data_IF_038391741840
#
_entry.id   IF_038391741840
#
_cell.length_a   1.000
_cell.length_b   1.000
_cell.length_c   1.000
_cell.angle_alpha   90.00
_cell.angle_beta   90.00
_cell.angle_gamma   90.00
#
_symmetry.space_group_name_H-M   'P 1'
#
loop_
_entity.id
_entity.type
_entity.pdbx_description
1 polymer ?
#
# COMPACT_ATOMS: atom_id res chain seq x y z
N UNK A 1 3.45 -20.80 -15.80
CA UNK A 1 4.07 -20.77 -14.86
C UNK A 1 3.74 -21.93 -13.85
N UNK A 2 2.75 -21.52 -13.43
CA UNK A 2 1.94 -22.22 -11.58
C UNK A 2 2.48 -23.39 -12.16
N UNK A 3 1.91 -24.12 -13.51
CA UNK A 3 1.83 -25.75 -13.51
C UNK A 3 3.26 -26.46 -13.36
N UNK A 4 3.97 -25.76 -13.86
CA UNK A 4 5.16 -26.28 -13.64
C UNK A 4 5.48 -26.33 -11.69
N UNK A 5 5.39 -25.76 -11.23
CA UNK A 5 5.53 -25.55 -9.92
C UNK A 5 4.92 -26.65 -9.42
N UNK A 6 3.13 -26.51 -9.78
CA UNK A 6 2.77 -27.60 -8.87
C UNK A 6 3.29 -28.91 -9.42
N UNK A 7 3.17 -29.47 -10.68
CA UNK A 7 3.67 -30.07 -11.42
C UNK A 7 5.31 -30.97 -10.50
N UNK A 8 5.99 -30.02 -10.25
CA UNK A 8 7.53 -30.11 -9.95
C UNK A 8 7.17 -30.84 -8.38
N UNK A 9 6.61 -30.12 -7.40
CA UNK A 9 6.26 -30.01 -6.29
C UNK A 9 5.03 -30.94 -5.92
N UNK A 10 4.29 -31.56 -6.57
CA UNK A 10 3.61 -32.27 -6.39
C UNK A 10 2.24 -32.33 -4.42
N UNK A 11 2.75 -31.00 -4.76
CA UNK A 11 1.53 -30.25 -3.69
C UNK A 11 0.54 -29.27 -4.05
N UNK A 12 -0.38 -29.01 -3.07
CA UNK A 12 -1.50 -28.06 -3.63
C UNK A 12 -1.43 -26.80 -3.72
N UNK A 13 -1.77 -25.92 -4.16
CA UNK A 13 -1.34 -24.38 -4.39
C UNK A 13 -1.32 -23.92 -3.12
N UNK A 14 -2.46 -24.00 -2.15
CA UNK A 14 -2.62 -23.61 -0.90
C UNK A 14 -1.59 -24.46 0.28
N UNK A 15 -0.98 -25.19 0.05
CA UNK A 15 0.64 -25.85 0.71
C UNK A 15 1.70 -25.36 0.28
N UNK A 16 1.86 -24.88 -1.12
CA UNK A 16 3.20 -24.09 -1.16
C UNK A 16 3.33 -22.88 -1.06
N UNK A 17 2.28 -22.16 -0.95
CA UNK A 17 1.78 -20.69 -0.75
C UNK A 17 2.00 -20.61 1.02
N UNK A 18 1.84 -21.66 1.44
CA UNK A 18 1.41 -21.54 3.36
C UNK A 18 3.08 -22.29 3.57
N UNK A 19 3.58 -22.64 2.87
CA UNK A 19 5.06 -23.13 3.39
C UNK A 19 6.05 -22.00 2.86
N UNK A 20 5.94 -21.54 1.50
CA UNK A 20 6.30 -20.04 1.20
C UNK A 20 6.48 -19.45 2.32
N UNK A 21 5.20 -18.72 2.96
CA UNK A 21 4.80 -18.00 3.85
C UNK A 21 5.79 -18.29 5.37
N UNK A 22 5.95 -19.47 5.64
CA UNK A 22 6.56 -19.98 7.09
C UNK A 22 8.21 -20.00 6.70
N UNK A 23 8.86 -19.85 5.31
CA UNK A 23 10.02 -19.96 5.07
C UNK A 23 10.12 -18.09 4.92
N UNK A 24 10.08 -17.67 4.43
CA UNK A 24 10.19 -15.96 4.20
C UNK A 24 9.56 -15.17 4.83
N UNK A 25 8.08 -15.39 5.77
CA UNK A 25 6.95 -14.69 6.28
C UNK A 25 6.28 -14.07 4.79
N UNK A 26 4.97 -13.59 5.78
CA UNK A 26 3.59 -13.44 5.02
C UNK A 26 4.10 -12.18 4.39
N UNK A 27 3.69 -11.69 3.48
CA UNK A 27 3.14 -9.91 3.14
C UNK A 27 1.78 -9.96 2.44
N UNK A 28 0.92 -9.83 4.08
CA UNK A 28 -0.52 -9.10 3.80
C UNK A 28 -0.34 -7.99 2.57
N UNK A 29 -1.72 -7.94 1.94
CA UNK A 29 -1.70 -7.06 0.93
C UNK A 29 -3.32 -6.70 0.61
N UNK A 30 -3.19 -5.70 0.42
CA UNK A 30 -4.76 -5.13 -0.22
C UNK A 30 -4.55 -3.83 -0.90
N UNK A 31 -5.77 -3.51 -1.84
CA UNK A 31 -5.70 -2.32 -2.70
C UNK A 31 -6.89 -1.86 -2.09
N UNK A 32 -7.03 -0.50 -1.72
CA UNK A 32 -8.19 0.75 -2.06
C UNK A 32 -8.34 1.22 -2.99
N UNK A 33 -8.94 1.22 -3.69
CA UNK A 33 -10.04 2.15 -4.68
C UNK A 33 -10.66 3.00 -4.93
N UNK A 34 -10.87 4.32 -4.23
CA UNK A 34 -11.58 5.32 -4.21
C UNK A 34 -11.86 6.23 -5.54
N UNK A 35 -12.80 5.42 -5.94
CA UNK A 35 -12.70 5.93 -7.65
C UNK A 35 -14.02 7.15 -7.47
N UNK A 36 -13.87 7.85 -8.47
CA UNK A 36 -15.05 9.09 -8.71
C UNK A 36 -14.95 10.22 -7.39
N UNK A 37 -13.54 10.40 -7.07
CA UNK A 37 -13.57 11.44 -6.34
C UNK A 37 -13.28 12.74 -6.62
N UNK A 38 -13.73 13.68 -6.37
CA UNK A 38 -13.37 15.37 -6.58
C UNK A 38 -12.52 15.47 -7.19
N UNK A 39 -11.89 16.11 -8.48
CA UNK A 39 -10.16 15.94 -8.66
C UNK A 39 -9.42 16.83 -8.03
N UNK A 40 -9.84 17.78 -7.84
CA UNK A 40 -9.32 19.21 -7.28
C UNK A 40 -9.09 19.14 -5.70
N UNK A 41 -10.27 17.87 -5.10
CA UNK A 41 -9.84 17.62 -3.48
C UNK A 41 -8.69 16.27 -3.44
N UNK A 42 -8.59 15.74 -4.31
CA UNK A 42 -7.87 14.42 -4.47
C UNK A 42 -6.28 15.34 -4.73
N UNK A 43 -5.79 16.13 -5.71
CA UNK A 43 -4.69 16.94 -6.09
C UNK A 43 -4.42 17.64 -4.51
N UNK A 44 -5.23 18.17 -3.77
CA UNK A 44 -4.93 18.61 -2.50
C UNK A 44 -4.54 17.69 -1.52
N UNK A 45 -5.04 16.55 -1.58
CA UNK A 45 -4.97 15.58 -0.30
C UNK A 45 -3.56 15.16 -0.82
N UNK A 46 -2.85 14.47 -1.78
CA UNK A 46 -1.96 14.49 -2.82
C UNK A 46 -0.31 15.33 -2.52
N UNK A 47 -1.06 16.69 -3.03
CA UNK A 47 -0.14 17.95 -2.56
C UNK A 47 0.25 18.06 -0.60
N UNK A 48 -0.70 17.90 -0.12
CA UNK A 48 -0.66 18.20 1.21
C UNK A 48 0.06 16.90 1.75
N UNK A 49 0.15 15.72 1.58
CA UNK A 49 0.53 14.58 1.41
C UNK A 49 2.54 14.69 1.45
N UNK A 50 2.69 15.33 0.19
CA UNK A 50 3.92 15.59 -0.46
C UNK A 50 4.38 16.62 0.54
N UNK A 51 4.06 17.59 1.24
CA UNK A 51 4.26 18.61 2.09
C UNK A 51 4.73 18.30 3.70
N UNK A 52 4.57 16.74 4.03
CA UNK A 52 4.25 16.26 5.18
C UNK A 52 5.80 15.07 4.94
N UNK A 53 6.37 14.89 3.66
CA UNK A 53 7.02 13.61 3.83
C UNK A 53 8.34 13.82 4.63
N UNK A 54 8.88 15.10 4.12
CA UNK A 54 10.35 15.30 4.81
C UNK A 54 10.12 14.96 6.82
N UNK A 55 8.95 15.66 7.20
CA UNK A 55 8.51 15.41 8.80
C UNK A 55 7.85 13.95 9.22
N UNK A 56 7.36 13.49 8.23
CA UNK A 56 7.28 11.96 8.60
C UNK A 56 7.90 11.02 8.93
N UNK A 57 9.45 10.54 8.73
CA UNK A 57 10.03 9.71 9.10
C UNK A 57 10.65 10.04 11.28
N UNK A 58 10.44 8.80 11.98
CA UNK A 58 10.40 8.85 12.99
C UNK A 58 9.30 8.95 13.86
N UNK A 59 8.27 9.73 12.86
CA UNK A 59 6.87 9.34 13.66
C UNK A 59 6.24 8.05 14.08
N UNK A 60 5.73 8.20 15.13
CA UNK A 60 4.76 6.77 15.69
C UNK A 60 3.55 7.17 15.87
N UNK A 61 2.73 5.86 15.13
CA UNK A 61 1.36 6.05 15.22
C UNK A 61 1.00 4.35 15.96
N UNK A 62 0.74 4.91 17.30
CA UNK A 62 1.02 3.52 17.87
C UNK A 62 2.18 2.21 17.90
N UNK A 63 2.24 1.33 17.21
CA UNK A 63 3.28 0.48 17.56
C UNK A 63 3.73 0.51 15.71
N UNK A 64 3.09 1.06 14.75
CA UNK A 64 3.56 1.32 13.39
C UNK A 64 4.65 2.78 13.60
N UNK A 65 6.06 2.72 13.66
CA UNK A 65 6.78 4.02 13.67
C UNK A 65 7.61 3.64 11.94
N UNK A 66 6.90 5.02 11.55
CA UNK A 66 7.69 5.38 10.10
C UNK A 66 9.49 5.13 10.08
N UNK A 67 9.79 4.62 8.78
CA UNK A 67 11.32 4.50 8.49
C UNK A 67 11.61 5.67 8.00
N UNK A 68 10.80 5.71 6.61
CA UNK A 68 10.77 6.50 5.93
C UNK A 68 9.83 6.82 5.12
N UNK A 69 9.81 8.13 4.34
CA UNK A 69 8.75 8.27 3.06
C UNK A 69 8.96 9.27 2.02
N UNK A 70 8.64 9.04 1.10
CA UNK A 70 8.83 9.54 -0.37
C UNK A 70 8.28 9.85 -1.59
N UNK A 71 8.11 10.57 -2.52
CA UNK A 71 7.39 10.30 -3.41
C UNK A 71 7.86 9.63 -4.59
N UNK A 72 7.79 8.41 -4.81
CA UNK A 72 9.11 7.63 -5.64
C UNK A 72 9.00 7.94 -7.10
N UNK A 73 10.36 8.02 -7.33
CA UNK A 73 11.02 8.33 -8.55
C UNK A 73 11.73 7.00 -9.17
N UNK A 74 11.74 6.88 -10.70
CA UNK A 74 11.93 6.00 -11.05
C UNK A 74 12.90 6.02 -12.22
N UNK A 75 14.43 5.49 -12.01
CA UNK A 75 15.21 5.69 -12.77
C UNK A 75 15.79 4.69 -13.90
N UNK A 76 15.40 4.41 -15.14
CA UNK A 76 15.64 3.57 -16.08
C UNK A 76 17.09 3.21 -16.25
N UNK A 77 17.86 2.23 -15.91
CA UNK A 77 19.26 1.91 -16.03
C UNK A 77 19.21 1.58 -17.69
N UNK A 78 18.45 1.35 -18.46
CA UNK A 78 18.84 0.85 -20.01
C UNK A 78 18.59 2.45 -20.95
N UNK A 79 17.67 2.94 -20.81
CA UNK A 79 17.10 3.94 -21.68
C UNK A 79 17.30 5.64 -20.83
N UNK A 80 18.05 5.82 -19.55
CA UNK A 80 17.83 6.86 -18.80
C UNK A 80 16.97 7.78 -18.13
N UNK A 81 15.40 7.24 -19.08
CA UNK A 81 14.60 7.80 -18.54
C UNK A 81 14.42 8.16 -17.18
N UNK A 82 13.85 9.15 -16.89
CA UNK A 82 13.20 9.67 -15.18
C UNK A 82 11.70 9.64 -15.09
N UNK A 83 10.81 8.74 -14.48
CA UNK A 83 9.80 8.75 -14.44
C UNK A 83 9.22 9.04 -12.81
N UNK A 84 8.76 10.59 -12.38
CA UNK A 84 8.90 11.08 -10.90
C UNK A 84 7.21 10.95 -10.66
N UNK A 85 6.94 11.17 -9.55
CA UNK A 85 5.45 11.53 -8.78
C UNK A 85 4.87 10.13 -9.18
N UNK A 86 5.39 8.78 -9.13
CA UNK A 86 5.23 7.35 -9.53
C UNK A 86 4.04 6.99 -8.33
N UNK A 87 4.09 7.52 -7.02
CA UNK A 87 3.08 7.30 -6.04
C UNK A 87 3.88 7.24 -4.59
N UNK A 88 3.10 8.12 -3.73
CA UNK A 88 3.82 8.49 -2.12
C UNK A 88 4.13 7.54 -1.52
N UNK A 89 5.08 7.03 -1.22
CA UNK A 89 5.40 5.51 -0.18
C UNK A 89 6.01 6.02 1.38
N UNK A 90 5.11 5.75 2.16
CA UNK A 90 5.30 5.43 3.40
C UNK A 90 5.93 4.37 4.02
N UNK A 91 7.13 3.78 4.54
CA UNK A 91 7.41 2.46 4.73
C UNK A 91 7.90 2.97 6.52
N UNK A 92 7.71 1.72 6.83
CA UNK A 92 7.17 1.49 8.26
C UNK A 92 8.96 0.69 8.53
N UNK A 93 9.36 0.83 10.25
CA UNK A 93 10.16 -0.28 10.66
C UNK A 93 9.11 -1.78 10.93
N UNK A 94 10.01 -2.80 10.54
CA UNK A 94 9.61 -4.14 10.09
C UNK A 94 9.12 -4.47 9.06
N UNK A 95 9.19 -3.88 7.99
CA UNK A 95 8.78 -4.21 6.96
C UNK A 95 7.46 -3.87 6.11
N UNK A 96 6.23 -3.39 6.57
CA UNK A 96 5.41 -2.97 6.34
C UNK A 96 5.07 -1.56 5.58
N UNK A 97 4.29 -0.99 4.85
CA UNK A 97 4.32 0.08 4.06
C UNK A 97 2.94 0.19 3.40
N UNK A 98 2.78 1.83 3.03
CA UNK A 98 1.47 1.98 2.62
C UNK A 98 2.19 2.78 1.40
N UNK A 99 1.16 3.01 0.21
CA UNK A 99 1.66 3.60 -0.93
C UNK A 99 0.50 4.01 -1.47
N UNK A 100 -0.09 5.16 -1.48
CA UNK A 100 -1.15 6.16 -2.31
C UNK A 100 -0.49 6.54 -3.98
N UNK A 101 -1.32 6.58 -4.58
CA UNK A 101 -1.04 6.48 -5.82
C UNK A 101 -2.64 7.44 -7.10
N UNK A 102 -2.55 8.37 -7.05
CA UNK A 102 -3.84 9.25 -8.08
C UNK A 102 -3.61 8.70 -9.73
N UNK A 103 -4.81 8.76 -9.85
CA UNK A 103 -5.22 8.05 -11.36
C UNK A 103 -5.91 8.70 -12.04
N UNK A 104 -6.03 9.05 -13.04
CA UNK A 104 -6.81 9.21 -13.81
C UNK A 104 -7.95 10.72 -13.86
N UNK A 105 -6.98 11.81 -13.53
CA UNK A 105 -7.64 13.20 -13.28
C UNK A 105 -8.51 13.43 -14.07
N UNK A 106 -9.30 13.05 -14.99
CA UNK A 106 -10.12 13.84 -15.95
C UNK A 106 -11.16 14.33 -15.98
N UNK A 107 -11.56 14.60 -16.90
CA UNK A 107 -13.70 14.93 -16.63
C UNK A 107 -14.49 14.08 -15.44
N UNK A 108 -14.19 12.68 -15.75
CA UNK A 108 -14.83 11.84 -14.75
C UNK A 108 -14.25 11.83 -13.24
N UNK A 109 -13.50 12.67 -12.96
CA UNK A 109 -13.49 12.69 -11.57
C UNK A 109 -11.85 11.92 -11.56
N UNK A 110 -11.16 11.71 -10.28
CA UNK A 110 -10.35 11.31 -9.97
C UNK A 110 -10.12 9.65 -9.36
N UNK A 111 -9.24 9.01 -9.63
CA UNK A 111 -9.06 7.19 -8.27
C UNK A 111 -7.73 7.58 -7.89
N UNK A 112 -8.12 7.60 -6.35
CA UNK A 112 -7.28 7.37 -5.50
C UNK A 112 -6.66 6.09 -5.00
N UNK A 113 -5.95 5.36 -5.29
CA UNK A 113 -5.05 4.33 -4.89
C UNK A 113 -4.38 4.37 -3.47
N UNK A 114 -5.26 3.26 -2.63
CA UNK A 114 -3.89 3.11 -1.55
C UNK A 114 -3.66 1.51 -1.76
N UNK A 115 -2.56 1.44 -1.29
CA UNK A 115 -2.03 0.08 -1.27
C UNK A 115 -1.62 -0.39 -0.11
N UNK A 116 -1.90 -1.13 0.76
CA UNK A 116 -0.92 -1.16 2.25
C UNK A 116 -0.81 -2.84 2.12
N UNK A 117 0.37 -3.12 3.08
CA UNK A 117 0.60 -3.93 2.75
C UNK A 117 1.55 -3.99 4.21
N UNK A 118 0.91 -5.72 4.81
CA UNK A 118 2.50 -5.85 6.28
C UNK A 118 3.09 -7.05 5.94
N UNK A 119 4.29 -6.87 6.35
CA UNK A 119 5.09 -8.06 6.56
C UNK A 119 5.01 -8.24 7.74
N UNK A 120 5.11 -9.80 7.62
CA UNK A 120 4.09 -10.72 8.69
C UNK A 120 5.83 -11.73 9.07
N UNK A 121 6.62 -11.91 9.79
CA UNK A 121 7.35 -13.01 9.59
C UNK A 121 6.83 -14.16 10.61
N UNK A 122 5.82 -13.39 11.55
CA UNK A 122 5.44 -14.94 13.03
C UNK A 122 4.63 -15.48 11.65
N UNK A 123 4.45 -17.08 11.80
CA UNK A 123 4.05 -17.78 11.24
C UNK A 123 2.51 -18.41 11.87
N UNK A 124 2.47 -18.27 13.12
CA UNK A 124 1.34 -18.73 14.20
C UNK A 124 0.10 -17.17 13.84
N UNK A 125 0.58 -16.21 13.10
CA UNK A 125 0.11 -14.93 13.01
C UNK A 125 -0.64 -14.94 11.47
N UNK A 126 -0.17 -15.91 10.30
CA UNK A 126 -0.40 -15.67 9.06
C UNK A 126 -1.90 -16.57 8.87
N UNK A 127 -2.70 -16.63 9.97
CA UNK A 127 -3.77 -17.38 9.30
C UNK A 127 -4.98 -16.09 9.85
N UNK A 128 -4.45 -15.07 10.38
CA UNK A 128 -5.36 -13.90 10.18
C UNK A 128 -5.59 -13.62 9.01
N UNK A 129 -7.55 -13.25 8.62
CA UNK A 129 -8.08 -12.67 7.83
C UNK A 129 -7.05 -11.29 7.12
N UNK A 130 -7.27 -10.94 5.83
CA UNK A 130 -6.06 -10.06 5.52
C UNK A 130 -6.51 -8.67 5.74
N UNK A 131 -8.21 -8.46 5.94
CA UNK A 131 -8.42 -7.01 6.43
C UNK A 131 -8.31 -6.98 8.15
N UNK A 132 -8.53 -7.37 8.56
CA UNK A 132 -8.18 -7.46 10.10
C UNK A 132 -6.65 -7.35 10.29
N UNK A 133 -6.16 -7.73 9.69
CA UNK A 133 -4.86 -8.27 9.86
C UNK A 133 -4.10 -6.73 9.15
N UNK A 134 -4.28 -6.01 8.26
CA UNK A 134 -4.61 -4.48 7.90
C UNK A 134 -5.09 -3.68 8.47
N UNK A 135 -5.98 -3.51 9.40
CA UNK A 135 -7.31 -2.55 9.95
C UNK A 135 -6.22 -1.44 10.41
N UNK A 136 -5.14 -1.79 11.16
CA UNK A 136 -4.38 -0.55 11.92
C UNK A 136 -3.55 0.56 10.84
N UNK A 137 -2.97 -0.25 9.87
CA UNK A 137 -2.53 0.40 9.14
C UNK A 137 -3.19 1.33 7.74
N UNK A 138 -4.56 0.57 7.58
CA UNK A 138 -5.55 1.02 6.95
C UNK A 138 -5.93 2.59 7.40
N UNK A 139 -5.59 2.15 9.20
CA UNK A 139 -6.40 3.45 10.10
C UNK A 139 -5.42 4.43 9.80
N UNK A 140 -4.25 4.04 10.01
CA UNK A 140 -3.25 5.16 9.87
C UNK A 140 -2.83 5.98 8.49
N UNK A 141 -2.72 4.77 7.44
CA UNK A 141 -3.34 5.26 6.36
C UNK A 141 -4.10 6.95 5.97
N UNK A 142 -5.43 6.43 6.80
CA UNK A 142 -6.39 7.85 6.64
C UNK A 142 -5.75 9.07 7.64
N UNK A 143 -5.26 8.56 8.63
CA UNK A 143 -4.58 9.14 9.76
C UNK A 143 -3.22 10.64 8.95
N UNK A 144 -2.69 9.81 8.31
CA UNK A 144 -1.59 10.53 7.44
C UNK A 144 -1.99 11.35 6.46
N UNK A 145 -2.73 10.83 5.68
CA UNK A 145 -3.31 11.24 4.00
C UNK A 145 -4.35 12.13 4.56
N UNK A 146 -5.38 11.64 5.80
CA UNK A 146 -6.53 12.37 5.31
C UNK A 146 -8.04 12.31 4.08
N UNK A 147 -7.77 11.17 4.20
CA UNK A 147 -8.76 10.45 2.83
C UNK A 147 -9.98 11.31 3.03
N UNK A 148 -10.52 10.49 4.32
CA UNK A 148 -11.93 10.74 4.44
C UNK A 148 -12.43 12.37 4.59
N UNK A 149 -11.19 13.25 5.05
CA UNK A 149 -10.99 14.54 5.09
C UNK A 149 -11.18 15.24 3.66
N UNK A 150 -10.36 14.67 2.94
CA UNK A 150 -10.43 15.65 1.31
C UNK A 150 -11.41 15.19 0.46
N UNK A 151 -11.85 13.68 0.44
CA UNK A 151 -12.59 13.26 -0.26
C UNK A 151 -14.13 12.64 -0.13
N UNK A 152 -14.65 13.31 1.24
CA UNK A 152 -15.43 12.51 1.94
C UNK A 152 -15.64 11.26 1.42
N UNK A 153 -15.14 10.25 1.42
CA UNK A 153 -15.50 9.16 1.32
C UNK A 153 -15.04 8.65 2.82
N UNK A 154 -15.74 7.59 3.66
CA UNK A 154 -15.62 6.87 4.24
C UNK A 154 -14.91 5.29 4.87
N UNK A 155 -15.20 4.82 2.73
CA UNK A 155 -14.66 3.64 2.65
C UNK A 155 -14.66 3.41 1.15
N UNK A 156 -13.64 2.68 0.75
CA UNK A 156 -13.26 2.63 -0.62
C UNK A 156 -14.01 2.25 -1.29
N UNK A 157 -14.54 2.65 -2.55
CA UNK A 157 -15.40 2.16 -3.78
C UNK A 157 -15.65 0.55 -4.06
N UNK A 158 -13.65 -0.01 -3.97
CA UNK A 158 -13.32 -1.20 -4.63
C UNK A 158 -12.33 -1.82 -3.55
N UNK A 159 -12.24 -3.12 -3.18
CA UNK A 159 -11.04 -3.66 -2.53
C UNK A 159 -10.62 -5.04 -3.00
N UNK A 160 -9.20 -4.66 -3.02
CA UNK A 160 -8.48 -6.63 -3.93
C UNK A 160 -7.48 -7.03 -2.78
#
# INVERSE_FOLDING_TARGET
>A
YWLNIVAARKESVKDIVTKHWAEYGRNYYSRHDYEEVDSDAANTLVATLREKLATLPGTSYGNLKVAAADDFAYHDPVDQSVSKNQGIRILFEGGSRIVLRLSGTGTAGATLRLYVERYEPDAARHGIETQEALADLIAVADTIAGIKAHTGRSAPSVIT
#
